data_IF_212049330243
#
_entry.id   IF_212049330243
#
_cell.length_a   1.000
_cell.length_b   1.000
_cell.length_c   1.000
_cell.angle_alpha   90.00
_cell.angle_beta   90.00
_cell.angle_gamma   90.00
#
_symmetry.space_group_name_H-M   'P 1'
#
loop_
_entity.id
_entity.type
_entity.pdbx_description
1 polymer ?
#
# COMPACT_ATOMS: atom_id res chain seq x y z
N UNK A 1 -15.12 -34.86 3.07
CA UNK A 1 -14.20 -33.57 2.38
C UNK A 1 -13.31 -33.52 3.40
N UNK A 2 -12.02 -33.87 2.77
CA UNK A 2 -10.98 -33.74 3.85
C UNK A 2 -10.59 -32.27 4.77
N UNK A 3 -10.31 -32.30 5.73
CA UNK A 3 -10.09 -31.18 6.80
C UNK A 3 -9.11 -30.29 6.18
N UNK A 4 -7.62 -30.78 5.51
CA UNK A 4 -6.93 -30.51 4.81
C UNK A 4 -7.26 -29.68 3.56
N UNK A 5 -8.38 -29.78 2.71
CA UNK A 5 -8.55 -29.16 1.73
C UNK A 5 -9.49 -28.03 2.35
N UNK A 6 -10.36 -28.38 3.39
CA UNK A 6 -10.73 -27.03 4.21
C UNK A 6 -10.25 -26.02 4.37
N UNK A 7 -8.91 -26.40 4.80
CA UNK A 7 -8.14 -25.46 5.44
C UNK A 7 -7.42 -24.70 4.35
N UNK A 8 -7.10 -25.37 3.56
CA UNK A 8 -6.34 -25.28 1.91
C UNK A 8 -6.87 -23.70 0.88
N UNK A 9 -8.77 -24.48 1.38
CA UNK A 9 -9.94 -22.45 0.74
C UNK A 9 -9.69 -22.35 1.79
N UNK A 10 -9.90 -21.88 2.45
CA UNK A 10 -9.75 -20.75 3.26
C UNK A 10 -8.78 -20.09 3.49
N UNK A 11 -7.69 -20.40 3.64
CA UNK A 11 -6.15 -19.89 2.95
C UNK A 11 -6.21 -19.08 1.64
N UNK A 12 -6.79 -19.58 1.23
CA UNK A 12 -6.90 -19.33 -0.53
C UNK A 12 -8.02 -17.65 -0.62
N UNK A 13 -8.73 -18.45 0.64
CA UNK A 13 -10.06 -17.44 -0.05
C UNK A 13 -10.04 -15.55 1.34
N UNK A 14 -9.25 -16.35 1.95
CA UNK A 14 -8.63 -14.89 2.49
C UNK A 14 -7.15 -14.38 2.20
N UNK A 15 -6.42 -15.04 0.89
CA UNK A 15 -5.63 -14.58 0.14
C UNK A 15 -6.01 -13.44 -0.56
N UNK A 16 -7.16 -13.90 -1.29
CA UNK A 16 -7.95 -13.25 -2.10
C UNK A 16 -8.79 -11.91 -1.90
N UNK A 17 -9.43 -11.75 -0.38
CA UNK A 17 -9.99 -11.47 0.04
C UNK A 17 -8.53 -10.05 0.81
N UNK A 18 -7.63 -10.23 1.21
CA UNK A 18 -6.41 -9.10 1.08
C UNK A 18 -6.30 -8.34 -0.34
N UNK A 19 -5.88 -9.03 -0.92
CA UNK A 19 -5.69 -8.53 -2.49
C UNK A 19 -6.64 -7.71 -3.23
N UNK A 20 -8.19 -7.44 -2.56
CA UNK A 20 -8.75 -6.22 -3.48
C UNK A 20 -9.12 -5.20 -2.42
N UNK A 21 -8.51 -4.41 -1.81
CA UNK A 21 -8.62 -3.65 -0.68
C UNK A 21 -7.53 -2.42 -1.23
N UNK A 22 -6.05 -2.51 -2.01
CA UNK A 22 -5.22 -1.44 -2.54
C UNK A 22 -5.71 -0.75 -3.65
N UNK A 23 -6.91 -0.25 -4.45
CA UNK A 23 -6.97 0.42 -5.30
C UNK A 23 -7.29 1.45 -4.65
N UNK A 24 -6.32 2.70 -5.00
CA UNK A 24 -6.81 4.24 -4.70
C UNK A 24 -7.64 4.66 -6.06
N UNK A 25 -8.23 4.89 -5.93
CA UNK A 25 -9.39 6.27 -7.14
C UNK A 25 -7.85 6.96 -7.90
N UNK A 26 -7.89 6.48 -9.21
CA UNK A 26 -6.75 7.73 -9.94
C UNK A 26 -7.32 8.97 -9.93
N UNK A 27 -6.29 9.67 -10.19
CA UNK A 27 -6.50 10.96 -10.05
C UNK A 27 -7.05 11.36 -11.33
N UNK A 28 -8.73 12.35 -10.88
CA UNK A 28 -9.64 13.11 -11.77
C UNK A 28 -8.91 14.43 -12.24
N UNK A 29 -8.52 14.49 -13.76
CA UNK A 29 -8.16 15.22 -14.36
C UNK A 29 -9.37 16.58 -14.58
N UNK A 30 -9.47 17.47 -15.21
CA UNK A 30 -10.26 18.36 -15.54
C UNK A 30 -10.01 18.51 -16.98
N UNK A 31 -10.73 17.85 -18.14
CA UNK A 31 -10.16 17.65 -19.17
C UNK A 31 -10.80 18.97 -20.46
N UNK A 32 -11.03 19.65 -19.14
CA UNK A 32 -11.39 21.43 -20.28
C UNK A 32 -9.88 21.91 -20.78
N UNK A 33 -9.95 21.84 -21.91
CA UNK A 33 -8.72 22.85 -22.64
C UNK A 33 -7.25 21.72 -22.69
N UNK A 34 -7.42 20.62 -22.24
CA UNK A 34 -6.39 19.30 -22.14
C UNK A 34 -5.76 18.80 -23.48
N UNK A 35 -4.90 18.90 -24.38
CA UNK A 35 -4.92 17.80 -25.30
C UNK A 35 -4.75 16.37 -24.53
N UNK A 36 -5.22 15.10 -24.57
CA UNK A 36 -5.45 13.72 -24.50
C UNK A 36 -3.55 13.25 -24.38
N UNK A 37 -3.33 13.55 -25.94
CA UNK A 37 -1.82 12.83 -26.39
C UNK A 37 -1.04 13.49 -25.28
N UNK A 38 -0.68 14.76 -24.85
CA UNK A 38 -0.03 14.99 -24.06
C UNK A 38 -0.07 14.80 -22.56
N UNK A 39 -1.58 14.84 -22.10
CA UNK A 39 -1.57 13.68 -21.09
C UNK A 39 -1.32 12.58 -21.08
N UNK A 40 -1.35 11.99 -21.88
CA UNK A 40 -1.29 10.50 -21.59
C UNK A 40 0.57 10.07 -21.30
N UNK A 41 1.30 11.01 -22.25
CA UNK A 41 3.18 10.78 -21.77
C UNK A 41 3.08 11.87 -20.55
N UNK A 42 2.66 12.54 -20.15
CA UNK A 42 2.86 12.92 -18.71
C UNK A 42 2.28 12.43 -17.75
N UNK A 43 1.08 11.86 -17.99
CA UNK A 43 0.62 10.78 -17.50
C UNK A 43 1.79 8.95 -16.81
N UNK A 44 2.33 8.85 -18.06
CA UNK A 44 3.46 7.90 -17.98
C UNK A 44 4.50 8.45 -16.98
N UNK A 45 5.52 9.52 -17.25
CA UNK A 45 6.55 10.57 -16.89
C UNK A 45 5.98 10.39 -15.62
N UNK A 46 4.63 11.09 -15.12
CA UNK A 46 4.46 11.31 -13.95
C UNK A 46 4.31 10.04 -13.14
N UNK A 47 4.56 9.02 -13.75
CA UNK A 47 3.87 7.61 -12.77
C UNK A 47 5.32 6.47 -12.35
N UNK A 48 6.53 7.00 -13.54
CA UNK A 48 7.58 6.82 -13.19
C UNK A 48 8.40 7.51 -12.39
N UNK A 49 8.19 8.78 -11.99
CA UNK A 49 8.55 9.23 -10.27
C UNK A 49 7.85 8.41 -9.56
N UNK A 50 6.51 7.83 -9.50
CA UNK A 50 6.12 7.28 -8.49
C UNK A 50 6.59 5.18 -8.25
N UNK A 51 7.12 5.39 -9.12
CA UNK A 51 8.44 3.77 -8.94
C UNK A 51 9.35 4.06 -8.21
N UNK A 52 10.02 5.05 -7.71
CA UNK A 52 11.21 5.28 -6.90
C UNK A 52 10.77 4.91 -5.43
N UNK A 53 9.14 5.34 -5.15
CA UNK A 53 8.75 5.16 -3.82
C UNK A 53 8.58 4.01 -3.81
N UNK A 54 9.15 2.51 -3.26
CA UNK A 54 9.18 1.40 -2.81
C UNK A 54 7.94 0.88 -1.29
N UNK A 55 6.93 0.91 -1.74
CA UNK A 55 6.06 0.58 -1.35
C UNK A 55 6.33 -1.05 -0.58
N UNK A 56 7.26 -1.79 -0.78
CA UNK A 56 7.97 -2.86 -0.11
C UNK A 56 9.03 -2.67 0.87
N UNK A 57 9.44 -1.81 0.81
CA UNK A 57 10.42 -0.69 1.85
C UNK A 57 9.93 -0.49 2.85
N UNK A 58 8.51 -0.01 2.81
CA UNK A 58 7.60 0.72 3.72
C UNK A 58 7.00 -0.86 4.62
N UNK A 59 6.45 -1.59 4.18
CA UNK A 59 6.15 -2.72 4.40
C UNK A 59 7.13 -3.45 5.40
N UNK A 60 8.24 -3.94 4.81
CA UNK A 60 9.29 -4.10 5.70
C UNK A 60 9.92 -3.74 7.08
N UNK A 61 9.90 -2.36 6.87
CA UNK A 61 10.80 -1.48 7.86
C UNK A 61 9.64 -1.34 9.14
N UNK A 62 8.29 -1.09 8.20
CA UNK A 62 7.33 -1.37 9.11
C UNK A 62 6.84 -2.30 10.33
N UNK A 63 6.94 -3.21 9.29
CA UNK A 63 7.10 -5.21 10.02
C UNK A 63 7.99 -5.19 10.79
N UNK A 64 9.19 -4.81 10.64
CA UNK A 64 10.43 -5.39 11.58
C UNK A 64 10.37 -3.89 12.67
N UNK A 65 9.97 -2.92 12.36
CA UNK A 65 9.85 -1.79 13.94
C UNK A 65 8.57 -2.53 14.69
N UNK A 66 7.06 -2.79 14.00
CA UNK A 66 6.24 -3.09 14.42
C UNK A 66 6.61 -4.69 15.41
N UNK A 67 7.16 -5.70 15.01
CA UNK A 67 7.34 -6.54 15.59
C UNK A 67 8.68 -6.71 16.62
N UNK A 68 9.54 -5.35 17.03
CA UNK A 68 10.17 -5.89 17.78
C UNK A 68 9.39 -5.37 19.04
N UNK A 69 8.78 -4.06 18.36
CA UNK A 69 7.58 -2.93 19.83
C UNK A 69 6.57 -4.02 20.13
N UNK A 70 6.39 -4.97 19.38
CA UNK A 70 5.07 -6.05 19.39
C UNK A 70 5.87 -7.57 20.83
N UNK A 71 7.29 -7.70 20.60
CA UNK A 71 7.76 -8.62 21.08
C UNK A 71 8.05 -8.12 22.63
N UNK A 72 8.18 -6.71 23.02
CA UNK A 72 8.72 -6.44 23.92
C UNK A 72 7.26 -6.75 24.55
N UNK A 73 6.20 -6.07 24.40
CA UNK A 73 4.57 -5.68 24.97
C UNK A 73 4.45 -7.30 25.08
N UNK A 74 4.72 -8.39 23.77
CA UNK A 74 4.62 -9.68 24.14
C UNK A 74 4.97 -10.26 25.56
N UNK A 75 6.20 -10.17 25.54
CA UNK A 75 6.92 -10.99 26.74
C UNK A 75 6.33 -9.85 28.05
N UNK A 76 5.57 -9.27 28.35
CA UNK A 76 5.34 -8.87 29.64
C UNK A 76 3.99 -9.64 29.77
N UNK A 77 2.80 -10.63 28.64
CA UNK A 77 1.89 -11.05 29.12
C UNK A 77 2.10 -12.52 28.45
N UNK A 78 3.81 -12.94 28.71
CA UNK A 78 4.25 -14.60 28.76
C UNK A 78 4.44 -14.96 26.97
N UNK A 79 3.97 -14.22 25.80
CA UNK A 79 4.07 -14.65 24.63
C UNK A 79 4.58 -13.57 23.82
N UNK A 80 5.95 -13.42 24.14
CA UNK A 80 6.40 -12.36 23.07
C UNK A 80 6.76 -13.20 21.62
N UNK A 81 6.22 -14.48 20.79
CA UNK A 81 6.26 -14.57 19.90
C UNK A 81 4.55 -13.92 18.93
N UNK A 82 3.53 -14.13 19.89
CA UNK A 82 2.62 -13.99 19.26
C UNK A 82 2.54 -11.80 19.04
N UNK A 83 2.91 -11.82 20.25
CA UNK A 83 3.70 -10.35 20.70
C UNK A 83 4.01 -9.34 19.00
N UNK A 84 5.03 -9.78 18.57
CA UNK A 84 6.26 -9.99 17.30
C UNK A 84 5.36 -10.19 16.43
N UNK A 85 4.61 -11.64 16.36
CA UNK A 85 3.93 -11.69 14.86
C UNK A 85 2.78 -10.67 14.81
N UNK A 86 1.86 -9.95 15.40
CA UNK A 86 0.94 -9.38 15.63
C UNK A 86 1.47 -7.91 15.42
N UNK A 87 2.62 -7.51 15.91
CA UNK A 87 3.49 -6.22 15.43
C UNK A 87 3.59 -6.20 13.98
N UNK A 88 4.53 -6.84 14.09
CA UNK A 88 4.54 -7.09 12.14
C UNK A 88 3.56 -6.81 11.50
N UNK A 89 2.43 -7.64 11.71
CA UNK A 89 1.66 -7.10 10.61
C UNK A 89 0.84 -6.47 10.95
N UNK A 90 0.79 -5.50 11.77
CA UNK A 90 -0.14 -4.06 12.04
C UNK A 90 0.93 -3.13 11.85
N UNK A 91 2.46 -3.39 12.26
CA UNK A 91 3.51 -2.15 11.29
C UNK A 91 3.08 -2.42 10.05
N UNK A 92 3.16 -3.55 9.34
CA UNK A 92 3.75 -3.48 7.77
C UNK A 92 2.65 -3.04 7.09
N UNK A 93 1.62 -3.60 7.77
CA UNK A 93 0.35 -3.54 6.92
C UNK A 93 -0.10 -1.29 7.13
N UNK A 94 0.43 -0.95 8.01
CA UNK A 94 0.66 0.17 8.24
C UNK A 94 1.24 1.13 7.42
N UNK A 95 2.47 0.77 7.57
CA UNK A 95 3.35 1.40 6.70
C UNK A 95 3.32 1.30 5.39
N UNK A 96 2.86 0.24 4.42
CA UNK A 96 2.77 0.17 3.11
C UNK A 96 1.26 1.22 2.67
N UNK A 97 0.19 1.01 3.51
CA UNK A 97 -0.39 2.20 3.22
C UNK A 97 -0.18 3.94 3.75
N UNK A 98 0.68 3.93 4.36
CA UNK A 98 1.20 5.38 4.48
C UNK A 98 2.37 5.44 3.22
N UNK A 99 3.00 4.44 2.39
CA UNK A 99 3.70 4.72 1.41
C UNK A 99 3.07 4.97 -0.11
N UNK A 100 2.05 3.86 0.16
CA UNK A 100 0.88 4.27 -1.13
C UNK A 100 0.09 5.62 -1.31
N UNK A 101 -0.58 6.01 -0.34
CA UNK A 101 -0.84 7.42 0.53
C UNK A 101 -0.08 8.88 -0.03
N UNK A 102 1.85 8.17 -0.30
CA UNK A 102 2.49 9.07 -0.65
C UNK A 102 2.94 8.93 -1.80
N UNK A 103 2.87 7.93 -2.76
CA UNK A 103 2.84 7.49 -4.25
C UNK A 103 1.62 8.04 -4.67
N UNK A 104 0.54 8.14 -4.34
CA UNK A 104 -0.49 8.89 -4.88
C UNK A 104 -0.20 10.73 -4.55
N UNK A 105 0.16 11.07 -3.69
CA UNK A 105 0.31 12.70 -3.21
C UNK A 105 1.71 13.26 -4.43
N UNK A 106 2.43 12.08 -4.82
CA UNK A 106 3.85 12.88 -5.77
C UNK A 106 3.33 12.98 -7.12
N UNK A 107 2.36 11.68 -7.07
CA UNK A 107 1.75 11.74 -8.65
C UNK A 107 0.92 12.71 -8.59
N UNK A 108 -0.30 13.02 -8.27
CA UNK A 108 -0.81 13.66 -7.86
C UNK A 108 -0.71 15.66 -8.43
N UNK A 109 0.97 15.36 -7.13
CA UNK A 109 1.79 16.21 -7.32
C UNK A 109 2.71 16.84 -8.76
N UNK A 110 3.01 15.82 -9.19
CA UNK A 110 3.66 16.13 -10.64
C UNK A 110 2.62 16.46 -11.84
N UNK A 111 1.33 16.18 -11.47
CA UNK A 111 0.03 16.48 -12.68
C UNK A 111 0.07 17.28 -12.33
N UNK A 112 -0.46 18.01 -11.61
CA UNK A 112 -0.70 19.57 -11.20
C UNK A 112 0.97 20.94 -11.57
N UNK A 113 1.96 20.14 -11.51
CA UNK A 113 2.97 20.89 -11.47
C UNK A 113 3.02 21.51 -13.25
N UNK A 114 2.72 19.88 -13.94
CA UNK A 114 2.62 20.37 -15.63
C UNK A 114 1.22 21.24 -15.86
N UNK A 115 0.62 21.34 -15.07
CA UNK A 115 -0.67 22.58 -15.28
C UNK A 115 -2.07 21.41 -15.29
N UNK A 116 -1.93 20.49 -14.70
CA UNK A 116 -3.53 19.89 -15.29
C UNK A 116 -4.01 20.13 -14.11
N UNK A 117 -5.42 20.19 -13.80
CA UNK A 117 -6.14 20.38 -12.68
C UNK A 117 -6.74 19.16 -12.20
N UNK A 118 -6.45 18.72 -11.13
CA UNK A 118 -6.77 17.68 -10.50
C UNK A 118 -7.48 17.69 -9.78
N UNK A 119 -8.97 17.27 -9.61
CA UNK A 119 -9.94 17.32 -8.71
C UNK A 119 -9.97 16.37 -7.44
N UNK A 120 -9.28 15.49 -7.12
CA UNK A 120 -9.80 15.11 -6.23
C UNK A 120 -7.96 14.62 -5.29
#
# INVERSE_FOLDING_TARGET
MNSKNLSSLTLLAIAIAIAGCAAHPDPIIDMQGVDPNALAKDWDECEAYTQEILISQGIVKGGATGAAVGAIGGAIDGDSGKGAAGGALYGGTRSGLDADREKQKVFKRCLRGRGYRVLN
#
